data_IF_624229010379
#
_entry.id   IF_624229010379
#
_cell.length_a   1.000
_cell.length_b   1.000
_cell.length_c   1.000
_cell.angle_alpha   90.00
_cell.angle_beta   90.00
_cell.angle_gamma   90.00
#
_symmetry.space_group_name_H-M   'P 1'
#
loop_
_entity.id
_entity.type
_entity.pdbx_description
1 polymer ?
#
# COMPACT_ATOMS: atom_id res chain seq x y z
N UNK A 1 -18.00 -2.68 11.41
CA UNK A 1 -16.79 -2.55 12.33
C UNK A 1 -15.75 -2.18 11.31
N UNK A 2 -15.17 -1.22 11.47
CA UNK A 2 -13.94 -1.34 10.23
C UNK A 2 -12.88 -1.48 10.75
N UNK A 3 -12.08 -2.79 11.63
CA UNK A 3 -11.43 -3.01 11.66
C UNK A 3 -9.90 -2.76 11.34
N UNK A 4 -9.28 -1.28 11.48
CA UNK A 4 -8.30 -1.60 10.41
C UNK A 4 -6.96 -1.95 11.12
N UNK A 5 -7.06 -3.17 10.78
CA UNK A 5 -5.29 -3.79 11.37
C UNK A 5 -4.31 -3.16 11.50
N UNK A 6 -3.87 -2.84 12.62
CA UNK A 6 -3.05 -1.83 12.56
C UNK A 6 -1.33 -1.85 12.28
N UNK A 7 -1.45 -1.29 11.00
CA UNK A 7 0.39 -1.90 10.77
C UNK A 7 1.05 -0.43 10.55
N UNK A 8 0.47 0.23 11.50
CA UNK A 8 1.61 1.36 12.27
C UNK A 8 1.96 1.09 13.59
N UNK A 9 2.85 1.00 14.02
CA UNK A 9 3.74 1.79 14.84
C UNK A 9 4.49 0.16 15.97
N UNK A 10 6.04 0.40 15.86
CA UNK A 10 6.55 0.63 16.94
C UNK A 10 7.95 1.48 16.52
N UNK A 11 8.74 2.08 17.37
CA UNK A 11 10.02 3.29 17.46
C UNK A 11 11.03 2.87 16.37
N UNK A 12 11.05 3.40 15.57
CA UNK A 12 12.79 3.37 14.68
C UNK A 12 12.00 3.83 12.92
N UNK A 13 10.53 3.47 12.68
CA UNK A 13 10.44 4.47 11.31
C UNK A 13 10.50 3.05 10.11
N UNK A 14 9.35 3.02 10.04
CA UNK A 14 8.09 2.23 9.23
C UNK A 14 8.48 1.19 8.23
N UNK A 15 7.84 0.25 8.00
CA UNK A 15 6.24 -0.10 7.92
C UNK A 15 6.46 -1.83 8.20
N UNK A 16 5.90 -2.50 9.44
CA UNK A 16 6.59 -3.80 9.70
C UNK A 16 4.84 -4.64 9.57
N UNK A 17 5.26 -4.92 7.91
CA UNK A 17 5.10 -6.84 8.18
C UNK A 17 6.17 -7.48 9.08
N UNK A 18 6.21 -7.89 10.50
CA UNK A 18 6.49 -8.20 11.62
C UNK A 18 8.02 -9.00 11.04
N UNK A 19 8.01 -9.77 9.74
CA UNK A 19 9.59 -10.52 9.76
C UNK A 19 9.34 -10.62 8.21
N UNK A 20 10.17 -10.64 7.33
CA UNK A 20 9.92 -11.21 5.99
C UNK A 20 9.98 -12.64 6.08
N UNK A 21 9.41 -13.33 7.23
CA UNK A 21 9.07 -14.70 7.28
C UNK A 21 7.31 -15.18 7.00
N UNK A 22 6.93 -16.04 5.97
CA UNK A 22 5.86 -16.19 5.53
C UNK A 22 4.76 -16.54 7.18
N UNK A 23 5.22 -16.73 7.82
CA UNK A 23 4.64 -16.66 9.50
C UNK A 23 3.91 -15.26 9.58
N UNK A 24 4.13 -14.01 9.12
CA UNK A 24 3.77 -12.80 9.74
C UNK A 24 2.60 -12.41 8.60
N UNK A 25 2.63 -13.39 7.56
CA UNK A 25 1.05 -13.34 6.52
C UNK A 25 0.12 -14.30 7.10
N UNK A 26 0.35 -15.06 7.79
CA UNK A 26 -0.23 -16.26 8.27
C UNK A 26 -1.08 -15.68 9.14
N UNK A 27 0.41 -15.27 10.37
CA UNK A 27 -0.56 -13.96 11.45
C UNK A 27 -1.61 -13.19 11.17
N UNK A 28 -1.44 -12.52 9.84
CA UNK A 28 -2.32 -11.17 9.82
C UNK A 28 -3.72 -12.47 9.26
N UNK A 29 -3.59 -13.23 8.08
CA UNK A 29 -4.75 -14.16 7.68
C UNK A 29 -5.55 -14.23 9.15
N UNK A 30 -4.65 -15.43 10.49
CA UNK A 30 -5.47 -15.70 11.60
C UNK A 30 -6.06 -14.67 12.28
N UNK A 31 -5.95 -13.68 12.28
CA UNK A 31 -6.50 -11.99 12.65
C UNK A 31 -7.92 -11.58 11.89
N UNK A 32 -8.08 -12.12 10.86
CA UNK A 32 -9.10 -11.91 10.17
C UNK A 32 -9.95 -12.84 10.21
N UNK A 33 -9.58 -14.35 10.13
CA UNK A 33 -10.34 -15.44 10.33
C UNK A 33 -11.25 -14.86 12.32
N UNK A 34 -9.93 -14.51 13.39
CA UNK A 34 -11.10 -13.96 14.36
C UNK A 34 -11.92 -13.31 14.19
N UNK A 35 -11.47 -12.06 14.00
CA UNK A 35 -12.76 -11.17 12.92
C UNK A 35 -14.17 -11.53 12.24
N UNK A 36 -13.27 -12.55 11.46
CA UNK A 36 -15.07 -13.12 10.93
C UNK A 36 -15.95 -13.82 12.16
N UNK A 37 -15.03 -14.68 13.03
CA UNK A 37 -15.88 -15.11 13.80
C UNK A 37 -16.50 -14.65 14.58
N UNK A 38 -16.01 -13.59 15.51
CA UNK A 38 -16.83 -12.66 16.05
C UNK A 38 -17.71 -11.87 15.29
N UNK A 39 -17.75 -11.41 14.27
CA UNK A 39 -18.82 -10.96 13.15
C UNK A 39 -19.80 -11.75 12.97
N UNK A 40 -19.59 -12.92 12.91
CA UNK A 40 -20.51 -14.15 12.59
C UNK A 40 -21.54 -14.51 13.39
N UNK A 41 -21.32 -14.07 14.38
CA UNK A 41 -22.47 -14.25 15.72
C UNK A 41 -23.38 -12.67 15.27
N UNK A 42 -23.43 -12.33 13.98
CA UNK A 42 -24.30 -10.93 14.05
C UNK A 42 -24.94 -11.62 12.87
N UNK A 43 -26.18 -12.40 12.57
CA UNK A 43 -26.56 -12.65 11.75
C UNK A 43 -27.26 -11.51 10.01
N UNK A 44 -27.51 -10.31 10.86
CA UNK A 44 -27.66 -9.82 9.77
C UNK A 44 -26.45 -8.44 9.12
N UNK A 45 -24.85 -8.50 9.71
CA UNK A 45 -23.97 -8.46 9.19
C UNK A 45 -23.11 -8.55 8.08
N UNK A 46 -22.94 -7.93 7.01
CA UNK A 46 -22.06 -8.51 5.91
C UNK A 46 -20.38 -8.29 5.89
N UNK A 47 -19.06 -8.85 5.86
CA UNK A 47 -18.49 -9.15 6.41
C UNK A 47 -17.46 -8.82 4.58
N UNK A 48 -16.96 -8.00 4.38
CA UNK A 48 -15.91 -7.33 3.52
C UNK A 48 -14.56 -7.03 3.75
N UNK A 49 -13.37 -7.91 3.81
CA UNK A 49 -12.24 -7.35 4.18
C UNK A 49 -11.59 -6.58 2.85
N UNK A 50 -11.01 -5.47 3.25
CA UNK A 50 -10.25 -5.18 1.99
C UNK A 50 -8.58 -5.50 2.19
N UNK A 51 -8.54 -5.26 0.34
CA UNK A 51 -7.22 -5.60 0.09
C UNK A 51 -6.40 -4.54 0.37
N UNK A 52 -4.76 -4.86 0.82
CA UNK A 52 -3.66 -4.32 1.09
C UNK A 52 -3.42 -3.11 0.10
N UNK A 53 -3.32 -1.66 -0.19
CA UNK A 53 -2.91 -1.19 -1.05
C UNK A 53 -1.17 -1.35 -1.12
N UNK A 54 -0.86 -1.01 -2.20
CA UNK A 54 0.82 -1.57 -2.42
C UNK A 54 1.08 -0.14 -1.95
N UNK A 55 2.92 -0.44 -0.98
CA UNK A 55 3.41 0.79 -0.62
C UNK A 55 4.63 0.62 -0.75
N UNK A 56 5.90 1.90 -1.10
CA UNK A 56 6.84 1.73 -1.06
C UNK A 56 7.89 2.10 -0.40
N UNK A 57 8.77 1.32 -0.36
CA UNK A 57 9.97 1.74 1.46
C UNK A 57 10.63 2.91 0.83
N UNK A 58 11.30 2.65 -0.31
CA UNK A 58 11.98 3.22 -1.23
C UNK A 58 11.84 4.31 -1.44
N UNK A 59 10.49 5.00 -1.82
CA UNK A 59 9.83 6.42 -2.09
C UNK A 59 9.62 6.99 -0.58
N UNK A 60 9.17 5.76 -0.19
CA UNK A 60 9.12 6.96 1.61
C UNK A 60 10.21 7.17 2.14
N UNK A 61 11.13 6.07 2.12
CA UNK A 61 13.06 6.77 2.72
C UNK A 61 13.51 8.16 1.22
N UNK A 62 12.99 8.27 0.39
CA UNK A 62 13.66 9.25 -0.46
C UNK A 62 12.61 10.66 0.26
N UNK A 63 11.58 10.29 0.31
CA UNK A 63 10.67 11.94 0.56
C UNK A 63 11.32 12.30 2.35
N UNK A 64 11.68 11.50 2.67
CA UNK A 64 12.28 11.66 4.19
C UNK A 64 13.12 12.11 3.93
N UNK A 65 14.48 11.78 3.21
CA UNK A 65 15.54 12.51 3.16
C UNK A 65 15.65 13.91 2.35
N UNK A 66 15.14 14.21 1.40
CA UNK A 66 14.65 15.46 0.99
C UNK A 66 14.10 16.32 1.63
N UNK A 67 13.15 15.85 2.81
CA UNK A 67 12.88 16.89 4.05
C UNK A 67 13.63 17.24 4.74
N UNK A 68 14.89 16.56 5.01
CA UNK A 68 15.70 16.57 5.62
C UNK A 68 16.85 17.89 5.21
N UNK A 69 17.29 17.57 4.01
CA UNK A 69 18.04 18.22 3.45
C UNK A 69 17.67 19.37 3.07
N UNK A 70 16.20 19.51 2.86
CA UNK A 70 15.63 20.98 2.59
C UNK A 70 15.58 22.00 3.96
N UNK A 71 15.50 21.26 5.56
CA UNK A 71 15.14 21.78 6.67
C UNK A 71 16.92 22.43 6.65
N UNK A 72 17.85 21.27 6.32
CA UNK A 72 19.64 21.85 6.40
C UNK A 72 20.20 23.28 5.31
N UNK A 73 19.33 22.74 4.37
CA UNK A 73 19.39 24.35 3.28
C UNK A 73 18.77 25.60 3.95
N UNK A 74 17.48 25.72 4.23
CA UNK A 74 16.87 26.98 4.99
C UNK A 74 17.84 27.68 6.16
N UNK A 75 18.60 26.29 6.66
CA UNK A 75 19.57 27.00 7.69
C UNK A 75 20.98 27.59 7.52
N UNK A 76 21.43 27.04 5.71
CA UNK A 76 22.76 27.69 5.63
C UNK A 76 22.28 28.24 4.13
N UNK A 77 22.17 29.39 4.34
CA UNK A 77 22.51 30.64 2.35
C UNK A 77 23.60 29.98 2.02
N UNK A 78 23.99 28.96 1.53
CA UNK A 78 25.08 28.80 0.95
C UNK A 78 24.76 27.78 -0.78
N UNK A 79 25.28 28.43 -1.76
CA UNK A 79 24.36 27.60 -2.70
C UNK A 79 25.85 27.06 -3.37
N UNK A 80 25.84 25.40 -3.50
CA UNK A 80 25.95 24.53 -4.10
C UNK A 80 26.11 22.93 -3.99
N UNK A 81 25.01 22.25 -3.89
CA UNK A 81 24.74 20.98 -3.79
C UNK A 81 23.88 20.01 -4.49
N UNK A 82 23.73 20.11 -6.13
CA UNK A 82 23.07 19.62 -6.58
C UNK A 82 23.74 17.74 -7.31
N UNK A 83 25.22 17.70 -6.86
CA UNK A 83 25.34 16.36 -6.66
C UNK A 83 25.63 15.70 -5.68
N UNK A 84 25.61 16.17 -4.67
CA UNK A 84 25.50 15.28 -3.70
C UNK A 84 24.20 14.51 -3.24
N UNK A 85 22.33 15.46 -3.24
CA UNK A 85 21.37 14.42 -4.01
C UNK A 85 21.31 13.25 -4.46
N UNK A 86 22.16 13.50 -5.57
CA UNK A 86 21.81 12.38 -6.69
C UNK A 86 22.96 11.06 -5.81
N UNK A 87 23.76 11.48 -5.14
CA UNK A 87 24.73 9.93 -4.52
C UNK A 87 23.89 9.47 -3.20
N UNK A 88 23.40 10.17 -2.51
CA UNK A 88 22.38 10.28 -1.85
C UNK A 88 21.15 9.26 -1.65
N UNK A 89 20.42 9.28 -3.30
CA UNK A 89 18.92 8.73 -3.89
C UNK A 89 19.73 7.23 -4.45
N UNK A 90 21.09 7.26 -5.03
CA UNK A 90 21.42 5.71 -4.95
C UNK A 90 21.37 5.31 -3.94
N UNK A 91 22.05 5.72 -2.95
CA UNK A 91 22.52 4.41 -1.53
C UNK A 91 21.27 4.23 -0.89
N UNK A 92 20.28 4.72 -1.28
CA UNK A 92 18.64 4.38 -0.44
C UNK A 92 18.11 3.49 -1.53
N UNK A 93 18.14 3.74 -2.63
CA UNK A 93 18.08 2.56 -3.74
C UNK A 93 18.30 1.21 -3.27
N UNK A 94 19.55 1.27 -3.04
CA UNK A 94 20.50 -0.50 -3.40
C UNK A 94 20.21 -0.87 -1.54
N UNK A 95 20.17 -0.06 -0.66
CA UNK A 95 19.98 -0.22 0.74
C UNK A 95 18.60 -0.87 0.72
N UNK A 96 17.41 -0.82 0.08
CA UNK A 96 16.26 -1.07 0.52
C UNK A 96 15.75 -1.77 -0.86
N UNK A 97 16.39 -1.86 -1.89
CA UNK A 97 15.78 -3.01 -2.74
C UNK A 97 15.38 -4.35 -2.22
N UNK A 98 16.07 -5.28 -2.01
CA UNK A 98 15.58 -6.40 -1.10
C UNK A 98 14.16 -6.25 -0.50
N UNK A 99 14.37 -5.56 0.77
CA UNK A 99 12.98 -5.07 1.58
C UNK A 99 11.51 -4.72 0.75
N UNK A 100 11.80 -4.00 -0.17
CA UNK A 100 10.50 -3.51 -0.97
C UNK A 100 10.40 -4.83 -1.99
N UNK A 101 11.39 -5.77 -2.17
CA UNK A 101 10.93 -6.66 -3.15
C UNK A 101 10.17 -7.73 -2.17
N UNK A 102 10.53 -7.75 -0.54
CA UNK A 102 9.69 -8.78 0.08
C UNK A 102 8.72 -8.49 0.46
N UNK A 103 8.67 -6.70 0.51
CA UNK A 103 7.21 -6.28 1.07
C UNK A 103 5.98 -6.27 -0.14
N UNK A 104 6.31 -6.38 -0.98
CA UNK A 104 5.57 -6.56 -2.62
C UNK A 104 5.22 -8.02 -2.37
N UNK A 105 5.83 -9.02 -2.14
CA UNK A 105 5.69 -10.18 -2.30
C UNK A 105 4.69 -10.74 -1.52
N UNK A 106 5.30 -10.19 -0.18
CA UNK A 106 4.17 -10.43 1.41
C UNK A 106 2.55 -9.74 0.86
N UNK A 107 2.56 -8.38 0.46
CA UNK A 107 1.25 -7.77 0.30
C UNK A 107 0.09 -8.76 -0.53
N UNK A 108 1.02 -9.09 -1.75
CA UNK A 108 0.19 -9.84 -2.43
C UNK A 108 -0.01 -11.25 -1.86
N UNK A 109 0.82 -11.69 -1.00
CA UNK A 109 0.60 -12.81 -0.30
C UNK A 109 -0.41 -13.16 0.29
N UNK A 110 -0.84 -11.80 1.22
CA UNK A 110 -1.87 -10.69 2.15
C UNK A 110 -3.18 -10.89 1.09
N UNK A 111 -3.10 -10.06 0.07
CA UNK A 111 -4.05 -9.51 -0.98
C UNK A 111 -4.74 -10.97 -1.59
N UNK A 112 -4.10 -11.88 -1.45
CA UNK A 112 -4.70 -13.21 -2.18
C UNK A 112 -5.43 -14.26 -1.15
N UNK A 113 -5.05 -13.87 -0.37
CA UNK A 113 -5.62 -14.85 1.26
C UNK A 113 -6.46 -13.76 1.38
N UNK A 114 -6.72 -12.28 1.16
CA UNK A 114 -8.18 -11.67 1.58
C UNK A 114 -9.07 -12.29 0.47
N UNK A 115 -8.54 -11.88 -0.88
CA UNK A 115 -9.65 -12.36 -2.33
C UNK A 115 -9.93 -13.95 -1.46
N UNK A 116 -9.32 -15.18 -1.38
CA UNK A 116 -9.59 -15.93 -0.97
C UNK A 116 -11.34 -15.88 -0.30
N UNK A 117 -10.68 -15.48 1.50
CA UNK A 117 -11.62 -14.92 2.39
C UNK A 117 -12.84 -14.25 1.90
N UNK A 118 -12.94 -13.36 0.71
CA UNK A 118 -13.60 -12.92 0.29
C UNK A 118 -15.07 -13.77 -0.22
N UNK A 119 -14.10 -14.76 -0.88
CA UNK A 119 -14.79 -15.72 -1.86
C UNK A 119 -15.20 -16.73 -0.86
N UNK A 120 -15.00 -17.08 0.05
CA UNK A 120 -15.82 -17.65 1.03
C UNK A 120 -17.14 -17.03 1.50
N UNK A 121 -16.99 -15.81 1.94
CA UNK A 121 -18.05 -15.21 2.26
C UNK A 121 -18.94 -14.66 1.07
N UNK A 122 -18.57 -14.54 -0.04
CA UNK A 122 -19.53 -14.37 -1.19
C UNK A 122 -19.49 -12.75 -1.07
N UNK A 123 -18.44 -11.90 -1.07
CA UNK A 123 -17.99 -10.88 -1.10
C UNK A 123 -16.94 -10.77 -1.64
N UNK A 124 -16.89 -8.99 -2.54
CA UNK A 124 -15.67 -8.77 -3.16
C UNK A 124 -15.24 -7.68 -2.88
N UNK A 125 -13.53 -7.47 -2.38
CA UNK A 125 -13.32 -6.01 -2.08
C UNK A 125 -13.01 -5.43 -3.45
N UNK A 126 -12.66 -4.03 -2.78
CA UNK A 126 -12.32 -3.26 -4.38
C UNK A 126 -10.40 -3.86 -4.36
N UNK A 127 -10.59 -3.83 -5.75
CA UNK A 127 -9.09 -3.96 -6.44
C UNK A 127 -8.16 -2.78 -6.12
N UNK A 128 -7.80 -1.96 -5.24
CA UNK A 128 -7.30 -0.86 -5.20
C UNK A 128 -5.66 -1.14 -5.85
N UNK A 129 -5.04 -1.96 -6.18
CA UNK A 129 -3.94 -1.62 -7.08
C UNK A 129 -4.15 -1.35 -8.17
N UNK A 130 -5.45 -1.86 -8.98
CA UNK A 130 -5.65 -0.91 -10.55
C UNK A 130 -5.51 0.29 -10.64
N UNK A 131 -6.05 1.01 -9.56
CA UNK A 131 -6.19 2.18 -9.64
C UNK A 131 -4.63 3.10 -9.29
N UNK A 132 -3.69 1.93 -9.50
CA UNK A 132 -2.46 2.44 -9.29
C UNK A 132 -1.36 1.85 -10.75
N UNK A 133 -2.02 0.90 -11.27
CA UNK A 133 -1.03 0.88 -12.36
C UNK A 133 -1.96 2.05 -13.70
N UNK A 134 -0.61 2.96 -13.66
CA UNK A 134 -0.30 3.59 -14.74
C UNK A 134 -1.78 3.00 -16.17
N UNK A 135 -2.40 3.48 -16.32
CA UNK A 135 -3.15 2.76 -18.04
C UNK A 135 -2.20 3.66 -18.86
N UNK A 136 -1.31 2.84 -19.42
CA UNK A 136 -0.06 3.21 -20.66
C UNK A 136 -1.45 3.98 -21.79
N UNK A 137 -1.01 4.96 -21.83
CA UNK A 137 -2.19 5.44 -23.21
C UNK A 137 -2.14 4.77 -23.88
N UNK A 138 -2.72 3.81 -24.69
CA UNK A 138 -2.32 3.16 -25.98
C UNK A 138 -1.85 3.90 -26.74
N UNK A 139 -0.31 4.01 -27.04
CA UNK A 139 0.60 4.20 -27.81
C UNK A 139 -0.23 3.33 -28.99
N UNK A 140 -0.38 3.80 -30.10
CA UNK A 140 -0.36 2.96 -31.64
C UNK A 140 0.41 2.28 -31.41
N UNK A 141 0.84 1.29 -31.18
CA UNK A 141 1.62 0.35 -31.48
C UNK A 141 1.63 -0.24 -30.39
N UNK A 142 1.52 -2.16 -30.59
CA UNK A 142 1.42 -3.48 -29.96
C UNK A 142 2.60 -3.61 -29.30
N UNK A 143 2.57 -3.20 -28.30
CA UNK A 143 3.48 -3.93 -27.05
C UNK A 143 2.85 -3.89 -26.05
N UNK A 144 2.66 -5.55 -25.62
CA UNK A 144 2.41 -6.31 -24.76
C UNK A 144 2.13 -5.72 -23.70
N UNK A 145 1.69 -5.12 -22.67
CA UNK A 145 1.74 -5.01 -21.29
C UNK A 145 2.73 -5.62 -20.63
N UNK A 146 4.16 -4.79 -20.38
CA UNK A 146 5.19 -5.13 -19.62
C UNK A 146 4.88 -4.95 -18.44
N UNK A 147 5.28 -5.80 -17.54
CA UNK A 147 5.34 -5.50 -16.02
C UNK A 147 4.62 -4.19 -15.57
N UNK A 148 3.50 -4.68 -14.70
CA UNK A 148 2.52 -3.79 -13.78
C UNK A 148 3.08 -2.62 -13.22
N UNK A 149 3.57 -1.03 -13.87
CA UNK A 149 4.18 -0.14 -13.36
C UNK A 149 3.06 0.77 -12.29
N UNK A 150 3.74 0.16 -10.96
CA UNK A 150 2.65 1.28 -10.07
C UNK A 150 3.06 2.50 -9.97
N UNK A 151 2.08 3.35 -10.12
CA UNK A 151 2.46 4.71 -10.07
C UNK A 151 2.26 5.40 -8.52
N UNK A 152 3.65 5.36 -7.80
CA UNK A 152 4.01 6.12 -6.78
C UNK A 152 3.49 7.37 -6.65
N UNK A 153 3.46 8.19 -7.61
CA UNK A 153 3.20 9.66 -7.77
C UNK A 153 1.69 9.86 -7.16
N UNK A 154 1.09 9.28 -7.07
CA UNK A 154 -0.29 9.41 -6.67
C UNK A 154 -0.19 9.25 -4.57
N UNK A 155 0.75 8.66 -4.29
CA UNK A 155 1.16 9.14 -3.16
C UNK A 155 1.96 9.94 -2.53
N UNK A 156 1.91 10.46 -1.29
CA UNK A 156 2.38 11.68 -0.72
C UNK A 156 3.80 11.24 -0.39
N UNK A 157 4.30 10.06 0.26
CA UNK A 157 5.01 9.52 0.66
C UNK A 157 5.53 8.07 0.39
N UNK A 158 4.80 7.30 -0.71
CA UNK A 158 5.01 6.00 -0.81
C UNK A 158 4.08 5.23 0.38
N UNK A 159 3.70 5.45 0.97
CA UNK A 159 2.51 5.09 1.85
C UNK A 159 1.38 5.68 1.86
N UNK A 160 1.18 6.94 2.09
CA UNK A 160 -0.14 7.38 2.05
C UNK A 160 -0.53 7.86 1.09
N UNK A 161 -1.75 7.70 0.35
CA UNK A 161 -2.58 8.82 -0.90
C UNK A 161 -2.38 9.45 -0.81
N UNK A 162 -2.34 10.74 -1.78
CA UNK A 162 -2.95 11.66 -2.33
C UNK A 162 -4.13 11.96 -2.08
N UNK A 163 -4.83 13.03 -2.33
CA UNK A 163 -6.07 13.38 -1.99
C UNK A 163 -6.66 12.69 -3.43
N UNK A 164 -6.38 12.75 -4.62
CA UNK A 164 -6.75 12.06 -5.21
C UNK A 164 -7.12 10.47 -5.62
N UNK A 165 -6.12 9.94 -5.43
CA UNK A 165 -6.01 8.30 -5.06
C UNK A 165 -7.24 8.00 -3.72
N UNK A 166 -7.32 8.55 -2.84
CA UNK A 166 -7.82 8.92 -1.57
C UNK A 166 -9.33 8.97 -2.22
N UNK A 167 -9.21 9.73 -2.76
CA UNK A 167 -11.37 10.04 -2.90
C UNK A 167 -11.82 8.43 -4.31
N UNK A 168 -10.89 8.05 -4.60
CA UNK A 168 -11.16 7.66 -5.49
C UNK A 168 -11.04 5.68 -4.83
N UNK A 169 -10.05 5.78 -4.04
CA UNK A 169 -10.78 4.41 -2.80
C UNK A 169 -11.94 4.66 -2.07
N UNK A 170 -12.28 5.90 -1.36
CA UNK A 170 -13.36 6.00 -0.63
C UNK A 170 -14.73 5.81 -1.38
N UNK A 171 -14.52 6.39 -2.96
CA UNK A 171 -15.63 6.36 -3.32
C UNK A 171 -16.22 4.56 -3.63
N UNK A 172 -15.25 3.81 -3.83
CA UNK A 172 -15.33 2.35 -4.46
C UNK A 172 -15.41 2.04 -2.92
N UNK A 173 -15.18 1.88 -2.01
CA UNK A 173 -15.55 1.38 -0.27
C UNK A 173 -17.23 2.28 -0.43
N UNK A 174 -17.32 3.20 -0.60
CA UNK A 174 -18.94 3.81 -0.92
C UNK A 174 -19.93 2.83 -1.65
N UNK A 175 -19.50 2.77 -2.56
CA UNK A 175 -20.21 2.11 -3.63
C UNK A 175 -20.49 0.64 -3.10
N UNK A 176 -19.40 -0.05 -2.64
CA UNK A 176 -19.44 -1.57 -1.98
C UNK A 176 -20.60 -1.04 -0.74
N UNK A 177 -20.41 -0.58 0.11
CA UNK A 177 -21.24 -0.52 1.02
C UNK A 177 -22.67 -0.12 0.59
N UNK A 178 -23.17 1.09 0.02
CA UNK A 178 -24.11 0.71 -1.17
C UNK A 178 -24.93 -0.08 -1.44
N UNK A 179 -23.83 -0.69 -2.03
CA UNK A 179 -24.99 -2.30 -2.63
C UNK A 179 -24.79 -3.40 -1.43
N UNK A 180 -24.39 -3.16 -0.81
CA UNK A 180 -24.10 -4.59 0.63
C UNK A 180 -25.33 -4.43 1.57
N UNK A 181 -25.64 -3.10 2.22
CA UNK A 181 -26.18 -2.75 2.74
C UNK A 181 -27.43 -1.62 2.68
N UNK A 182 -27.72 -1.35 1.03
CA UNK A 182 -29.16 -0.95 0.58
C UNK A 182 -30.03 -2.16 -0.47
N UNK A 183 -28.81 -3.11 -0.75
CA UNK A 183 -29.62 -3.64 -2.03
C UNK A 183 -29.75 -5.14 -1.22
#
# INVERSE_FOLDING_TARGET
>A
MLVAAGLTRDKNGYISLRSTSDDTVQLILDKFHECIDIVKKYPHSKITILEIPPYSIIKYNQKIASKINNKKQNNHKDSNNNHTDLVAQSDIIDKYTEQETQLQQQIVKVNDGIKYLNSTLGTKSPCFSIHLQSRRQRSRGKSKPTEKYINYNLYSDGIHPKRLLAKAWLGQISDLIQKDCWY
#
